data_IF_536457488404
#
_entry.id   IF_536457488404
#
_cell.length_a   1.000
_cell.length_b   1.000
_cell.length_c   1.000
_cell.angle_alpha   90.00
_cell.angle_beta   90.00
_cell.angle_gamma   90.00
#
_symmetry.space_group_name_H-M   'P 1'
#
loop_
_entity.id
_entity.type
_entity.pdbx_description
1 polymer ?
#
# COMPACT_ATOMS: atom_id res chain seq x y z
N UNK A 1 11.94 6.89 -9.57
CA UNK A 1 12.16 5.65 -8.57
C UNK A 1 11.61 4.66 -8.58
N UNK A 2 10.55 4.08 -9.00
CA UNK A 2 9.94 2.81 -9.44
C UNK A 2 10.67 1.79 -10.19
N UNK A 3 11.57 2.03 -11.44
CA UNK A 3 12.15 1.46 -12.22
C UNK A 3 13.97 0.83 -11.30
N UNK A 4 14.07 1.37 -10.18
CA UNK A 4 14.95 0.92 -9.63
C UNK A 4 15.01 -0.58 -8.88
N UNK A 5 13.47 -0.95 -8.70
CA UNK A 5 13.27 -2.38 -8.13
C UNK A 5 13.89 -3.34 -9.37
N UNK A 6 13.52 -3.34 -10.72
CA UNK A 6 14.33 -4.15 -11.61
C UNK A 6 13.00 -5.06 -12.25
N UNK A 7 11.83 -4.16 -11.71
CA UNK A 7 10.33 -5.31 -11.98
C UNK A 7 9.65 -4.64 -12.88
N UNK A 8 8.76 -5.31 -14.00
CA UNK A 8 7.53 -4.94 -14.78
C UNK A 8 6.64 -4.59 -14.10
N UNK A 9 5.86 -3.32 -13.87
CA UNK A 9 4.54 -3.46 -13.63
C UNK A 9 3.89 -4.25 -14.16
N UNK A 10 2.57 -4.55 -12.96
CA UNK A 10 2.00 -5.68 -13.18
C UNK A 10 0.52 -5.30 -13.99
N UNK A 11 -0.11 -5.40 -15.78
CA UNK A 11 -0.64 -4.68 -16.39
C UNK A 11 -2.09 -5.86 -16.13
N UNK A 12 -2.59 -6.72 -15.32
CA UNK A 12 -3.40 -7.35 -15.28
C UNK A 12 -4.71 -6.51 -14.90
N UNK A 13 -6.11 -6.81 -15.12
CA UNK A 13 -6.89 -6.60 -15.62
C UNK A 13 -8.05 -7.44 -14.96
N UNK A 14 -8.03 -8.66 -14.69
CA UNK A 14 -8.64 -9.74 -14.57
C UNK A 14 -9.60 -9.78 -13.10
N UNK A 15 -10.29 -10.44 -12.70
CA UNK A 15 -11.76 -10.05 -11.95
C UNK A 15 -11.16 -10.34 -10.65
N UNK A 16 -10.13 -11.05 -10.35
CA UNK A 16 -8.98 -11.76 -9.24
C UNK A 16 -7.85 -10.35 -9.03
N UNK A 17 -7.64 -9.79 -9.81
CA UNK A 17 -6.19 -8.63 -9.65
C UNK A 17 -7.65 -7.24 -9.40
N UNK A 18 -8.78 -7.27 -10.27
CA UNK A 18 -9.81 -5.96 -9.66
C UNK A 18 -10.04 -6.18 -8.32
N UNK A 19 -10.55 -7.81 -7.67
CA UNK A 19 -10.74 -7.57 -6.02
C UNK A 19 -9.35 -7.11 -5.51
N UNK A 20 -8.50 -7.47 -5.38
CA UNK A 20 -7.60 -7.27 -4.55
C UNK A 20 -7.47 -5.59 -5.05
N UNK A 21 -7.33 -5.01 -5.92
CA UNK A 21 -7.38 -3.46 -5.97
C UNK A 21 -8.61 -3.07 -5.13
N UNK A 22 -9.62 -3.72 -4.86
CA UNK A 22 -11.01 -3.39 -4.66
C UNK A 22 -10.46 -3.75 -3.07
N UNK A 23 -10.09 -4.78 -2.63
CA UNK A 23 -10.62 -4.79 -1.14
C UNK A 23 -8.92 -4.85 -0.31
N UNK A 24 -8.14 -4.81 -1.09
CA UNK A 24 -6.74 -5.16 -0.17
C UNK A 24 -5.80 -3.85 -0.90
N UNK A 25 -5.61 -2.73 -0.98
CA UNK A 25 -4.87 -1.71 -1.79
C UNK A 25 -3.71 -1.91 -0.74
N UNK A 26 -2.45 -2.32 -1.77
CA UNK A 26 -1.22 -2.51 -1.78
C UNK A 26 -0.81 -1.56 -0.86
N UNK A 27 0.47 -1.69 0.44
CA UNK A 27 1.27 -0.61 0.72
C UNK A 27 1.71 0.23 0.04
N UNK A 28 2.14 1.41 0.30
CA UNK A 28 2.94 2.45 -0.37
C UNK A 28 4.58 2.75 0.07
N UNK A 29 5.31 2.57 -0.39
CA UNK A 29 7.15 3.38 -0.30
C UNK A 29 6.85 5.18 -0.25
N UNK A 30 7.88 5.19 0.50
CA UNK A 30 8.53 6.52 0.45
C UNK A 30 8.07 7.47 -0.79
N UNK A 31 8.50 7.16 -1.80
CA UNK A 31 8.51 7.77 -2.79
C UNK A 31 6.96 8.27 -3.65
N UNK A 32 6.07 7.31 -2.92
CA UNK A 32 5.27 6.82 -3.53
C UNK A 32 3.77 8.19 -3.37
N UNK A 33 4.11 8.80 -1.65
CA UNK A 33 3.28 9.43 -1.43
C UNK A 33 3.48 11.18 -2.37
N UNK A 34 4.61 10.93 -2.66
CA UNK A 34 4.76 12.21 -3.35
C UNK A 34 4.18 12.06 -4.89
N UNK A 35 4.91 11.04 -5.81
CA UNK A 35 4.29 10.63 -6.84
C UNK A 35 2.71 10.69 -7.18
N UNK A 36 2.19 9.75 -6.16
CA UNK A 36 0.54 10.27 -5.89
C UNK A 36 0.11 11.66 -5.98
N UNK A 37 0.88 12.32 -4.81
CA UNK A 37 0.19 13.73 -4.95
C UNK A 37 0.57 14.32 -6.15
N UNK A 38 2.14 14.76 -6.71
CA UNK A 38 2.02 15.29 -8.01
C UNK A 38 0.61 15.07 -8.99
N UNK A 39 0.68 13.81 -9.02
CA UNK A 39 -0.09 12.88 -9.96
C UNK A 39 -1.75 13.64 -10.29
N UNK A 40 -2.11 13.87 -8.67
CA UNK A 40 -3.56 14.23 -8.22
C UNK A 40 -3.60 15.31 -8.62
N UNK A 41 -2.36 16.48 -8.10
CA UNK A 41 -2.15 17.93 -8.42
C UNK A 41 -2.57 18.49 -6.66
N UNK A 42 -2.91 17.59 -6.10
CA UNK A 42 -2.71 18.18 -4.47
C UNK A 42 -1.98 19.91 -4.25
N UNK A 43 -3.08 20.50 -3.38
CA UNK A 43 -2.67 21.95 -3.30
C UNK A 43 -2.14 21.78 -1.66
N UNK A 44 -2.38 21.02 -0.91
CA UNK A 44 -2.01 20.79 0.73
C UNK A 44 -2.06 19.93 1.25
N UNK A 45 -0.82 19.31 1.87
CA UNK A 45 -0.10 18.06 2.17
C UNK A 45 -0.83 17.45 3.41
N UNK A 46 -1.57 18.08 4.49
CA UNK A 46 -2.08 17.53 5.01
C UNK A 46 -3.75 16.73 4.86
N UNK A 47 -4.32 18.02 4.10
CA UNK A 47 -5.33 17.31 3.66
C UNK A 47 -5.33 16.56 2.45
N UNK A 48 -4.59 16.77 1.85
CA UNK A 48 -4.38 15.05 0.74
C UNK A 48 -4.39 13.59 1.74
N UNK A 49 -3.38 13.86 2.22
CA UNK A 49 -3.00 12.54 3.59
C UNK A 49 -4.39 12.12 4.01
N UNK A 50 -4.50 12.64 4.92
CA UNK A 50 -6.12 12.62 5.43
C UNK A 50 -7.10 11.74 4.51
N UNK A 51 -7.42 12.79 3.63
CA UNK A 51 -8.43 12.05 2.50
C UNK A 51 -7.89 10.86 1.42
N UNK A 52 -6.44 10.43 1.67
CA UNK A 52 -6.43 9.58 0.65
C UNK A 52 -5.44 8.20 1.25
N UNK A 53 -5.07 8.32 2.22
CA UNK A 53 -4.34 7.42 2.79
C UNK A 53 -4.87 7.11 4.31
N UNK A 54 -4.55 5.43 5.30
CA UNK A 54 -4.20 5.16 6.24
C UNK A 54 -3.29 4.28 6.65
N UNK A 55 -2.92 5.08 8.15
CA UNK A 55 -1.63 4.37 9.16
C UNK A 55 -2.32 2.62 8.94
N UNK A 56 -1.86 1.81 8.62
CA UNK A 56 -1.53 0.28 8.70
C UNK A 56 -0.59 -0.51 9.68
N UNK A 57 -1.03 -1.31 10.65
CA UNK A 57 -0.23 -1.95 11.20
C UNK A 57 0.91 -2.75 10.41
N UNK A 58 0.40 -2.91 8.96
CA UNK A 58 1.92 -3.15 8.02
C UNK A 58 1.54 -4.64 8.08
N UNK A 59 2.57 -5.36 7.47
CA UNK A 59 3.01 -6.77 7.77
C UNK A 59 3.63 -7.30 8.55
N UNK A 60 3.80 -8.54 9.01
CA UNK A 60 4.54 -9.42 9.63
C UNK A 60 5.40 -10.11 8.48
N UNK A 61 6.80 -9.88 9.05
CA UNK A 61 8.32 -10.40 8.44
C UNK A 61 9.10 -11.38 9.80
N UNK A 62 9.15 -12.53 8.60
CA UNK A 62 10.29 -13.55 9.53
C UNK A 62 11.31 -13.36 9.08
N UNK A 63 12.60 -12.60 10.28
CA UNK A 63 13.61 -12.72 9.72
C UNK A 63 14.52 -12.95 11.25
N UNK A 64 15.67 -13.99 10.96
CA UNK A 64 16.08 -14.64 12.13
C UNK A 64 15.50 -15.08 12.88
N UNK A 65 14.50 -16.01 12.87
CA UNK A 65 13.85 -16.50 13.74
C UNK A 65 12.76 -15.97 14.60
N UNK A 66 12.33 -14.31 14.47
CA UNK A 66 11.68 -13.20 14.73
C UNK A 66 10.72 -13.03 14.00
N UNK A 67 9.49 -12.62 14.45
CA UNK A 67 8.43 -11.98 13.64
C UNK A 67 8.94 -10.48 14.22
N UNK A 68 8.96 -9.35 13.05
CA UNK A 68 8.36 -8.12 13.09
C UNK A 68 7.58 -7.68 12.69
N UNK A 69 7.47 -6.46 13.20
CA UNK A 69 5.85 -5.78 12.16
C UNK A 69 6.22 -4.48 11.39
N UNK A 70 5.88 -4.22 10.43
CA UNK A 70 6.64 -2.95 9.88
C UNK A 70 5.33 -2.31 9.29
N UNK A 71 5.37 -1.50 10.08
CA UNK A 71 3.85 -0.30 9.96
C UNK A 71 4.22 0.74 8.61
N UNK A 72 2.92 0.36 8.00
CA UNK A 72 2.62 1.01 6.36
C UNK A 72 1.94 2.13 6.18
N UNK A 73 1.93 2.51 5.29
CA UNK A 73 0.62 3.71 4.64
C UNK A 73 0.23 2.97 3.60
N UNK A 74 -1.73 2.83 3.50
CA UNK A 74 -2.05 2.18 2.75
C UNK A 74 -3.32 3.58 2.18
N UNK A 75 -3.92 2.63 0.42
CA UNK A 75 -4.90 4.03 0.37
C UNK A 75 -5.96 4.18 1.24
N UNK A 76 -6.69 5.00 1.35
CA UNK A 76 -8.11 5.02 2.17
C UNK A 76 -8.77 4.28 1.15
N UNK A 77 -10.56 4.24 2.10
CA UNK A 77 -10.90 3.17 1.12
C UNK A 77 -12.48 4.28 1.35
N UNK A 78 -13.12 4.23 0.07
CA UNK A 78 -14.14 4.56 0.52
C UNK A 78 -15.73 3.90 1.18
N UNK A 79 -16.61 4.83 0.95
CA UNK A 79 -18.04 4.47 1.64
C UNK A 79 -18.70 2.90 1.75
N UNK A 80 -18.17 2.00 0.63
CA UNK A 80 -18.26 0.76 0.09
C UNK A 80 -17.07 -0.19 0.66
N UNK A 81 -15.96 0.76 1.23
CA UNK A 81 -14.79 -0.16 2.05
C UNK A 81 -14.22 -0.19 1.09
N UNK A 82 -13.88 0.02 -0.19
CA UNK A 82 -13.32 -0.33 -1.03
C UNK A 82 -11.84 0.64 -1.72
N UNK A 83 -10.76 0.37 -1.81
CA UNK A 83 -10.14 1.33 -2.62
C UNK A 83 -10.39 2.70 -3.08
N UNK A 84 -10.48 3.76 -2.16
CA UNK A 84 -10.80 5.26 -2.60
C UNK A 84 -10.45 5.53 -4.03
N UNK A 85 -8.64 5.11 -4.35
CA UNK A 85 -8.81 5.19 -5.94
C UNK A 85 -9.58 4.10 -7.07
N UNK A 86 -9.71 3.05 -6.52
CA UNK A 86 -10.84 2.26 -7.54
C UNK A 86 -12.18 2.66 -7.72
N UNK A 87 -12.43 2.98 -9.03
CA UNK A 87 -13.64 3.17 -9.74
C UNK A 87 -14.89 2.49 -10.42
N UNK A 88 -14.66 0.95 -9.80
CA UNK A 88 -15.27 -0.26 -9.85
C UNK A 88 -14.96 -0.58 -10.48
N UNK A 89 -14.11 -0.60 -11.73
CA UNK A 89 -13.68 -1.18 -12.91
C UNK A 89 -11.92 -0.84 -12.87
N UNK A 90 -11.30 0.57 -13.15
CA UNK A 90 -10.14 0.49 -13.15
C UNK A 90 -9.41 1.36 -11.63
N UNK A 91 -8.54 1.36 -12.09
CA UNK A 91 -7.08 2.27 -10.89
C UNK A 91 -7.48 3.48 -11.73
N UNK A 92 -7.66 4.72 -10.75
CA UNK A 92 -7.56 5.73 -11.04
C UNK A 92 -6.41 6.48 -11.06
N UNK A 93 -5.01 6.46 -10.28
CA UNK A 93 -4.06 6.45 -10.27
C UNK A 93 -2.79 5.07 -10.67
N UNK A 94 -3.52 4.53 -11.86
CA UNK A 94 -2.62 3.27 -11.95
C UNK A 94 -1.29 3.71 -12.48
N UNK A 95 -0.92 4.87 -13.25
CA UNK A 95 0.29 5.38 -13.65
C UNK A 95 1.47 5.69 -12.33
N UNK A 96 0.69 5.84 -11.25
CA UNK A 96 1.43 6.12 -9.95
C UNK A 96 1.26 5.39 -9.02
N UNK A 97 0.25 4.45 -9.44
CA UNK A 97 -0.45 2.85 -8.11
C UNK A 97 0.57 2.77 -7.04
N UNK A 98 0.76 2.80 -5.76
CA UNK A 98 1.14 2.46 -4.69
C UNK A 98 2.27 0.97 -5.15
N UNK A 99 3.28 0.77 -4.37
CA UNK A 99 4.21 -0.19 -4.70
C UNK A 99 3.33 -1.71 -4.58
N UNK A 100 2.64 -1.34 -3.75
CA UNK A 100 1.84 -2.62 -3.31
C UNK A 100 0.87 -3.31 -3.91
N UNK A 101 0.85 -2.24 -5.47
CA UNK A 101 -0.50 -2.56 -6.47
C UNK A 101 0.34 -2.97 -7.77
N UNK A 102 1.17 -1.97 -7.80
CA UNK A 102 2.20 -1.86 -9.11
C UNK A 102 2.66 -3.14 -9.60
N UNK A 103 3.39 -3.61 -8.87
CA UNK A 103 4.21 -4.99 -9.32
C UNK A 103 3.74 -6.72 -8.87
N UNK A 104 2.48 -6.60 -8.44
CA UNK A 104 1.43 -7.53 -8.33
C UNK A 104 0.65 -8.17 -8.41
N UNK A 105 0.19 -8.60 -8.82
CA UNK A 105 -0.91 -9.58 -9.76
C UNK A 105 -1.12 -11.14 -8.92
N UNK A 106 -2.45 -11.33 -9.71
CA UNK A 106 -2.96 -12.61 -8.68
C UNK A 106 -2.30 -14.04 -9.75
N UNK A 107 -1.59 -13.99 -10.60
CA UNK A 107 -1.23 -14.97 -11.25
C UNK A 107 0.53 -15.01 -11.04
N UNK A 108 0.93 -13.89 -10.31
CA UNK A 108 2.48 -14.07 -10.23
C UNK A 108 3.06 -15.46 -9.37
N UNK A 109 4.01 -15.99 -9.60
CA UNK A 109 4.62 -16.98 -8.74
C UNK A 109 4.63 -16.21 -7.41
N UNK A 110 4.44 -17.36 -6.30
CA UNK A 110 4.18 -16.84 -5.17
C UNK A 110 5.84 -16.29 -4.50
N UNK A 111 6.76 -17.00 -4.99
CA UNK A 111 8.01 -16.87 -4.69
C UNK A 111 8.92 -15.63 -5.09
N UNK A 112 8.26 -15.05 -6.46
CA UNK A 112 8.74 -13.90 -7.01
C UNK A 112 7.56 -12.71 -6.22
N UNK A 113 6.61 -13.19 -6.17
CA UNK A 113 5.94 -11.91 -5.30
C UNK A 113 6.37 -11.66 -3.74
N UNK A 114 6.64 -12.71 -2.91
CA UNK A 114 7.72 -12.87 -1.86
C UNK A 114 8.58 -11.79 -1.93
N UNK A 115 9.65 -12.08 -2.82
CA UNK A 115 10.89 -11.45 -3.16
C UNK A 115 10.76 -9.95 -3.32
N UNK A 116 9.71 -9.40 -4.64
CA UNK A 116 9.53 -8.00 -4.51
C UNK A 116 9.01 -7.25 -3.46
N UNK A 117 7.96 -8.11 -2.14
CA UNK A 117 7.34 -7.68 -0.97
C UNK A 117 8.18 -7.31 -0.37
N UNK A 118 9.38 -7.91 -0.06
CA UNK A 118 10.63 -8.15 0.76
C UNK A 118 11.63 -7.08 0.95
N UNK A 119 11.86 -6.40 -0.39
CA UNK A 119 12.42 -5.61 -1.14
C UNK A 119 11.83 -4.29 -0.79
N UNK A 120 10.43 -3.90 -1.17
CA UNK A 120 9.70 -3.09 -0.83
C UNK A 120 9.69 -2.69 0.71
N UNK A 121 9.41 -4.00 1.55
CA UNK A 121 9.20 -3.76 2.90
C UNK A 121 10.96 -3.22 3.87
N UNK A 122 11.71 -3.65 3.21
CA UNK A 122 12.83 -3.20 3.69
C UNK A 122 13.23 -2.46 3.44
N UNK A 123 12.44 -1.56 2.08
CA UNK A 123 12.76 0.23 1.78
C UNK A 123 11.60 0.74 2.92
N UNK A 124 10.77 0.25 3.20
CA UNK A 124 10.05 1.13 4.61
C UNK A 124 10.61 0.74 6.16
N UNK A 125 10.84 -0.52 5.87
CA UNK A 125 12.08 -0.40 7.40
C UNK A 125 12.87 0.70 7.82
N UNK A 126 13.60 0.91 6.94
CA UNK A 126 14.87 2.15 6.63
C UNK A 126 14.12 2.94 7.04
N UNK A 127 13.55 3.63 6.83
CA UNK A 127 12.34 4.53 7.25
C UNK A 127 12.26 4.97 8.94
N UNK A 128 11.80 3.52 9.30
CA UNK A 128 11.38 3.86 10.92
C UNK A 128 12.81 3.68 11.71
N UNK A 129 14.12 3.09 11.25
CA UNK A 129 15.65 3.50 11.75
C UNK A 129 15.72 4.56 11.86
N UNK A 130 15.23 6.07 10.90
CA UNK A 130 15.18 7.14 11.15
C UNK A 130 13.92 7.72 11.65
N UNK A 131 13.22 7.06 12.69
CA UNK A 131 11.97 7.85 12.34
C UNK A 131 11.51 9.73 12.67
N UNK A 132 11.96 9.81 13.48
CA UNK A 132 12.05 11.70 13.56
C UNK A 132 12.89 12.18 11.94
N UNK A 133 13.30 12.21 11.72
CA UNK A 133 13.37 12.56 10.13
C UNK A 133 12.73 12.29 9.25
N UNK A 134 12.40 10.90 9.24
CA UNK A 134 11.43 10.84 7.72
C UNK A 134 10.09 10.85 7.95
N UNK A 135 9.57 11.85 6.49
CA UNK A 135 8.40 11.65 6.32
C UNK A 135 7.36 10.92 6.31
N UNK A 136 7.62 9.83 5.71
CA UNK A 136 6.92 8.52 5.75
C UNK A 136 6.31 8.40 7.15
N UNK A 137 7.37 8.09 8.28
CA UNK A 137 7.01 7.79 9.17
C UNK A 137 5.71 9.09 10.25
N UNK A 138 6.96 10.62 9.91
CA UNK A 138 5.59 11.54 10.51
C UNK A 138 4.31 11.43 9.68
N UNK A 139 3.92 11.51 8.61
CA UNK A 139 2.67 10.80 7.75
C UNK A 139 1.94 10.03 8.42
N UNK A 140 2.64 8.36 8.89
CA UNK A 140 2.21 7.62 9.35
C UNK A 140 1.48 7.99 11.04
N UNK A 141 2.55 8.33 11.59
CA UNK A 141 2.19 9.07 12.78
C UNK A 141 0.97 10.03 12.78
N UNK A 142 0.87 11.13 12.11
CA UNK A 142 -0.25 11.84 11.70
C UNK A 142 -1.72 11.07 11.22
N UNK A 143 -1.57 10.30 10.53
CA UNK A 143 -2.52 9.52 10.17
C UNK A 143 -3.32 8.80 11.88
N UNK A 144 -2.31 8.23 12.55
CA UNK A 144 -2.68 7.01 13.42
C UNK A 144 -3.32 8.32 14.53
N UNK A 145 -2.80 9.80 14.83
CA UNK A 145 -3.73 10.07 15.61
C UNK A 145 -4.38 10.77 15.50
N UNK A 146 -5.14 10.99 13.80
CA UNK A 146 -6.33 11.36 13.77
C UNK A 146 -7.26 10.33 13.35
N UNK A 147 -7.05 9.06 14.07
CA UNK A 147 -7.77 7.58 14.11
C UNK A 147 -8.44 7.33 12.45
N UNK A 148 -7.29 7.37 11.63
CA UNK A 148 -7.19 7.26 10.27
C UNK A 148 -6.38 6.06 9.81
N UNK A 149 -7.10 4.75 10.43
CA UNK A 149 -6.56 3.46 10.36
C UNK A 149 -6.91 2.16 9.69
N UNK A 150 -5.64 1.60 9.28
CA UNK A 150 -6.11 0.77 8.44
C UNK A 150 -6.22 -0.85 9.17
N UNK A 151 -7.22 -1.61 9.05
CA UNK A 151 -7.11 -2.97 9.46
C UNK A 151 -6.06 -3.76 9.04
N UNK A 152 -5.16 -4.71 9.66
CA UNK A 152 -3.92 -5.04 8.85
C UNK A 152 -4.09 -6.02 7.62
N UNK A 153 -2.91 -6.48 6.73
CA UNK A 153 -3.39 -7.12 5.55
C UNK A 153 -3.39 -8.70 6.31
N UNK A 154 -3.67 -9.08 7.30
CA UNK A 154 -4.51 -10.69 7.71
C UNK A 154 -5.59 -10.32 7.61
N UNK A 155 -5.71 -9.42 8.54
CA UNK A 155 -7.61 -8.98 8.86
C UNK A 155 -8.16 -8.80 7.05
N UNK A 156 -7.62 -7.99 6.39
CA UNK A 156 -8.42 -7.90 5.03
C UNK A 156 -7.86 -8.91 4.07
N UNK A 157 -7.22 -9.94 4.21
CA UNK A 157 -7.85 -11.18 3.22
C UNK A 157 -8.30 -11.93 3.87
N UNK A 158 -8.80 -11.93 5.60
CA UNK A 158 -9.85 -12.82 6.10
C UNK A 158 -11.06 -12.52 5.22
N UNK A 159 -10.96 -10.94 5.28
CA UNK A 159 -12.68 -10.55 4.88
C UNK A 159 -12.76 -10.51 3.10
N UNK A 160 -11.61 -10.74 2.65
CA UNK A 160 -11.81 -11.19 1.41
C UNK A 160 -12.22 -12.48 1.21
N UNK A 161 -11.99 -13.36 1.64
CA UNK A 161 -11.81 -14.99 1.79
C UNK A 161 -13.46 -15.16 2.36
N UNK A 162 -14.26 -14.07 3.12
CA UNK A 162 -15.53 -14.55 2.83
C UNK A 162 -16.64 -13.77 2.08
N UNK A 163 -16.00 -13.01 1.16
CA UNK A 163 -16.70 -12.14 0.01
C UNK A 163 -16.66 -12.91 -0.89
N UNK A 164 -15.23 -13.32 -1.63
CA UNK A 164 -15.21 -13.76 -2.93
C UNK A 164 -15.41 -15.51 -2.84
N UNK A 165 -15.54 -16.59 -2.88
CA UNK A 165 -16.50 -17.70 -2.78
C UNK A 165 -15.21 -18.41 -3.82
#
# INVERSE_FOLDING_TARGET
MRSFLGYSRSICGCGLCAANCRFIPGCLLPGDLIDIGLFIGYKELSSFVEQSFLASPGALVAKAGRLYRIRTIVPARNEHGWCKFFDGKLCKIHPVAPFGCAYFDSHQDPSHSGRISALGLMTVAAQWQNEESSLYCQVWHHLQRSGLTAPSPEECRQRMQRIVP
#
